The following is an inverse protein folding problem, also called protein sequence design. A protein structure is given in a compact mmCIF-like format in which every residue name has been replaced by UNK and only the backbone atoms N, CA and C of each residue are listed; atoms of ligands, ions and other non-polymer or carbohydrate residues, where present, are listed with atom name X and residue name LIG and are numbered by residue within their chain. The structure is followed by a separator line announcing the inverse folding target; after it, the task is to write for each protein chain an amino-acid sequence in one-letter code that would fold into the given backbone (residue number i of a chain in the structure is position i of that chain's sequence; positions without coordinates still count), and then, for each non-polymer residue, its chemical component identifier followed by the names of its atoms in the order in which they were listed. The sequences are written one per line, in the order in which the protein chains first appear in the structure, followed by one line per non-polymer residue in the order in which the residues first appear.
data_IF_386424882541
#
_entry.id   IF_386424882541
#
_cell.length_a   1.000
_cell.length_b   1.000
_cell.length_c   1.000
_cell.angle_alpha   90.00
_cell.angle_beta   90.00
_cell.angle_gamma   90.00
#
_symmetry.space_group_name_H-M   'P 1'
#
loop_
_entity.id
_entity.type
_entity.pdbx_description
1 polymer ?
#
# COMPACT_ATOMS: atom_id res chain seq x y z
N UNK A 1 -10.28 2.55 -13.18
CA UNK A 1 -8.76 2.30 -13.46
C UNK A 1 -8.17 1.58 -12.40
N UNK A 2 -7.06 0.96 -13.10
CA UNK A 2 -6.01 0.78 -11.63
C UNK A 2 -4.98 0.93 -11.75
N UNK A 3 -3.76 1.27 -10.52
CA UNK A 3 -2.42 2.02 -10.97
C UNK A 3 -1.64 0.66 -10.23
N UNK A 4 -0.83 0.37 -11.15
CA UNK A 4 0.16 -0.48 -10.75
C UNK A 4 1.30 0.43 -10.03
N UNK A 5 1.93 -0.14 -8.75
CA UNK A 5 3.17 0.56 -8.18
C UNK A 5 4.37 -0.54 -8.15
N UNK A 6 5.27 -0.59 -9.01
CA UNK A 6 6.13 -1.89 -9.03
C UNK A 6 7.73 -0.86 -7.96
N UNK A 7 7.54 -0.49 -6.66
CA UNK A 7 8.18 0.07 -6.11
C UNK A 7 8.13 -0.41 -4.54
N UNK A 8 9.21 -1.04 -4.22
CA UNK A 8 9.06 -1.72 -2.61
C UNK A 8 8.58 -0.16 -1.90
N UNK A 9 7.79 -0.82 -0.69
CA UNK A 9 7.04 0.01 0.09
C UNK A 9 8.07 0.29 1.11
N UNK A 10 9.34 0.68 0.64
CA UNK A 10 10.50 0.78 1.70
C UNK A 10 10.53 2.20 1.78
N UNK A 11 11.32 2.79 3.32
CA UNK A 11 11.48 4.11 3.14
C UNK A 11 12.37 5.18 2.34
N UNK A 12 13.06 4.22 1.57
CA UNK A 12 13.84 4.96 0.32
C UNK A 12 12.92 4.91 -0.82
N UNK A 13 11.70 4.44 -0.74
CA UNK A 13 11.16 4.32 -2.23
C UNK A 13 9.99 5.61 -2.00
N UNK A 14 9.38 5.53 -0.81
CA UNK A 14 8.23 6.45 0.03
C UNK A 14 7.70 7.58 -0.70
N UNK A 15 9.19 8.67 -0.61
CA UNK A 15 8.48 9.92 -1.74
C UNK A 15 7.97 9.63 -3.25
N UNK A 16 8.86 8.36 -3.98
CA UNK A 16 8.82 8.77 -5.27
C UNK A 16 7.85 7.99 -5.59
N UNK A 17 7.08 7.05 -4.70
CA UNK A 17 5.40 6.29 -4.73
C UNK A 17 4.73 7.42 -3.96
N UNK A 18 4.56 8.52 -3.39
CA UNK A 18 3.91 9.58 -3.35
C UNK A 18 3.48 9.80 -4.12
N UNK A 19 4.76 10.75 -4.96
CA UNK A 19 4.72 11.65 -6.45
C UNK A 19 3.54 10.97 -7.35
N UNK A 20 3.98 9.55 -7.97
CA UNK A 20 3.35 8.80 -8.51
C UNK A 20 1.92 8.34 -8.24
N UNK A 21 1.63 8.36 -7.00
CA UNK A 21 0.40 8.35 -6.79
C UNK A 21 -0.60 9.56 -6.77
N UNK A 22 -0.16 10.49 -6.48
CA UNK A 22 -0.33 12.46 -6.64
C UNK A 22 -0.64 12.34 -8.17
N UNK A 23 0.03 12.06 -8.99
CA UNK A 23 0.02 12.15 -10.69
C UNK A 23 -1.21 11.21 -11.09
N UNK A 24 -1.16 10.06 -10.78
CA UNK A 24 -2.00 9.08 -11.14
C UNK A 24 -3.23 8.23 -10.92
N UNK A 25 -3.37 8.47 -8.99
CA UNK A 25 -4.71 8.38 -8.21
C UNK A 25 -5.19 9.97 -8.75
N UNK A 26 -6.61 9.43 -9.89
CA UNK A 26 -7.42 10.45 -9.73
C UNK A 26 -8.83 9.99 -9.33
N UNK A 27 -10.15 10.68 -9.47
CA UNK A 27 -11.33 10.59 -8.98
C UNK A 27 -12.00 8.82 -9.89
N UNK A 28 -11.01 8.40 -10.74
CA UNK A 28 -11.60 7.65 -11.83
C UNK A 28 -10.83 5.91 -11.42
N UNK A 29 -10.04 6.41 -9.88
CA UNK A 29 -9.12 5.44 -9.68
C UNK A 29 -9.64 4.60 -8.03
N UNK A 30 -10.13 3.47 -8.94
CA UNK A 30 -10.63 2.19 -8.00
C UNK A 30 -9.71 1.55 -6.90
N UNK A 31 -8.17 1.16 -7.70
CA UNK A 31 -7.15 0.20 -6.93
C UNK A 31 -6.02 0.80 -7.22
N UNK A 32 -4.90 0.50 -6.29
CA UNK A 32 -4.10 0.89 -6.41
C UNK A 32 -3.44 -0.64 -5.83
N UNK A 33 -2.62 -1.61 -6.71
CA UNK A 33 -1.58 -2.43 -6.63
C UNK A 33 0.09 -2.31 -6.51
N UNK A 34 0.19 -2.80 -5.55
CA UNK A 34 2.08 -2.41 -4.85
C UNK A 34 2.58 -4.08 -5.16
N UNK A 35 3.28 -4.40 -6.63
CA UNK A 35 3.41 -5.78 -6.99
C UNK A 35 5.12 -5.98 -6.65
N UNK A 36 5.69 -4.89 -6.16
CA UNK A 36 7.09 -4.95 -5.50
C UNK A 36 7.22 -5.72 -3.88
N UNK A 37 8.19 -6.91 -4.23
CA UNK A 37 8.80 -7.16 -2.69
C UNK A 37 9.00 -6.32 -1.28
N UNK A 38 8.52 -6.02 -0.33
CA UNK A 38 9.16 -5.18 1.02
C UNK A 38 7.95 -4.45 1.29
N UNK A 39 7.84 -4.37 2.81
CA UNK A 39 7.57 -3.64 3.48
C UNK A 39 8.14 -2.97 4.72
N UNK A 40 8.35 -2.05 5.17
CA UNK A 40 8.55 -1.29 6.49
C UNK A 40 7.07 -0.65 6.84
N UNK A 41 7.79 0.24 8.49
CA UNK A 41 6.70 1.21 8.90
C UNK A 41 6.59 2.26 8.20
N UNK A 42 7.25 2.61 7.08
CA UNK A 42 6.89 3.90 6.31
C UNK A 42 6.29 3.60 5.20
N UNK A 43 6.46 2.32 4.42
CA UNK A 43 5.39 2.36 3.83
C UNK A 43 3.90 1.68 4.10
N UNK A 44 3.84 1.05 5.40
CA UNK A 44 2.27 0.82 5.79
C UNK A 44 1.86 2.62 6.37
N UNK A 45 2.84 3.01 6.84
CA UNK A 45 2.17 4.66 6.74
C UNK A 45 1.66 5.20 5.40
N UNK A 46 2.13 5.26 4.28
CA UNK A 46 1.89 5.29 3.38
C UNK A 46 0.58 4.40 2.88
N UNK A 47 0.11 3.45 2.85
CA UNK A 47 -0.61 2.95 2.54
C UNK A 47 -2.20 3.76 3.52
N UNK A 48 -1.86 3.31 4.48
CA UNK A 48 -2.57 4.60 5.49
C UNK A 48 -3.32 5.60 5.42
N UNK A 49 -2.09 6.68 4.68
CA UNK A 49 -2.42 7.74 4.79
C UNK A 49 -3.05 7.91 3.04
N UNK A 50 -2.47 6.90 2.41
CA UNK A 50 -3.39 7.20 0.49
C UNK A 50 -5.00 6.62 1.02
N UNK A 51 -5.14 5.37 2.02
CA UNK A 51 -6.84 5.53 2.07
C UNK A 51 -7.62 6.47 3.06
N UNK A 52 -6.93 7.41 3.87
CA UNK A 52 -7.43 7.99 4.44
C UNK A 52 -7.76 9.57 3.08
N UNK A 53 -6.99 9.66 2.48
CA UNK A 53 -7.05 10.47 1.57
C UNK A 53 -8.08 10.42 0.54
N UNK A 54 -7.84 9.02 -0.23
CA UNK A 54 -8.89 8.90 -1.37
C UNK A 54 -9.42 6.93 -0.49
N UNK A 55 -10.27 7.36 0.19
CA UNK A 55 -10.93 6.44 1.01
C UNK A 55 -11.87 5.43 -0.45
N UNK A 56 -12.27 5.81 -1.09
CA UNK A 56 -12.85 5.04 -2.47
C UNK A 56 -11.88 4.24 -3.33
N UNK A 57 -10.12 3.98 -3.08
CA UNK A 57 -9.08 3.51 -3.37
C UNK A 57 -9.34 1.99 -2.53
N UNK A 58 -9.73 1.21 -3.33
CA UNK A 58 -8.73 -0.12 -2.56
C UNK A 58 -7.77 -0.56 -2.95
N UNK A 59 -6.78 -0.99 -1.78
CA UNK A 59 -5.35 -1.12 -1.72
C UNK A 59 -5.27 -2.74 -1.61
N UNK A 60 -4.48 -3.08 -2.76
CA UNK A 60 -3.83 -5.04 -2.77
C UNK A 60 -2.06 -4.50 -2.47
N UNK A 61 -1.85 -5.39 -2.17
CA UNK A 61 -0.08 -5.58 -1.73
C UNK A 61 0.03 -7.26 -2.32
N UNK A 62 0.77 -7.29 -3.13
CA UNK A 62 1.26 -8.21 -3.59
C UNK A 62 1.77 -9.61 -2.58
N UNK A 63 1.73 -10.78 -2.30
CA UNK A 63 2.17 -11.56 -1.44
C UNK A 63 3.76 -11.65 -1.55
N UNK A 64 4.37 -11.46 -2.46
CA UNK A 64 5.75 -12.04 -2.08
C UNK A 64 6.98 -11.02 -2.04
N UNK A 65 6.84 -11.38 -0.02
CA UNK A 65 8.42 -10.88 0.81
C UNK A 65 7.61 -10.63 2.19
N UNK A 66 8.40 -10.20 2.72
CA UNK A 66 7.89 -9.82 4.57
C UNK A 66 6.76 -9.70 4.42
N UNK A 67 6.15 -8.66 3.64
CA UNK A 67 5.01 -7.77 3.96
C UNK A 67 3.92 -8.92 3.86
N UNK A 68 4.18 -10.18 4.53
CA UNK A 68 2.87 -10.91 4.38
C UNK A 68 2.77 -10.93 6.25
N UNK A 69 3.45 -10.56 6.63
CA UNK A 69 3.31 -10.22 8.65
C UNK A 69 2.10 -9.32 8.70
N UNK A 70 2.20 -8.23 7.29
CA UNK A 70 1.84 -6.64 7.65
C UNK A 70 0.29 -7.21 6.99
N UNK A 71 0.20 -7.93 5.88
CA UNK A 71 -1.05 -8.16 5.29
C UNK A 71 -2.25 -8.41 6.62
N UNK A 72 -2.42 -8.96 7.64
CA UNK A 72 -3.60 -9.66 8.84
C UNK A 72 -3.50 -8.03 9.50
N UNK A 73 -2.05 -7.49 9.87
CA UNK A 73 -2.73 -6.16 10.01
C UNK A 73 -3.91 -5.28 9.21
N UNK A 74 -3.11 -5.47 8.14
CA UNK A 74 -4.36 -4.32 7.07
C UNK A 74 -5.63 -5.02 6.81
N UNK A 75 -5.83 -6.73 6.67
CA UNK A 75 -6.94 -7.43 6.78
C UNK A 75 -7.95 -6.88 8.59
N UNK A 76 -7.91 -6.77 9.21
CA UNK A 76 -8.21 -6.67 10.14
C UNK A 76 -8.52 -8.11 11.14
N UNK A 77 -7.68 -8.75 10.77
CA UNK A 77 -7.47 -10.31 11.56
C UNK A 77 -6.02 -9.91 12.80
N UNK A 78 -6.17 -9.02 13.71
CA UNK A 78 -5.60 -9.19 14.75
C UNK A 78 -6.28 -9.85 15.87
N UNK A 79 -5.86 -11.55 15.32
CA UNK A 79 -6.39 -12.35 16.40
C UNK A 79 -5.31 -12.36 17.71
N UNK A 80 -5.52 -12.02 19.18
CA UNK A 80 -4.77 -12.37 20.07
C UNK A 80 -4.79 -13.22 20.51
N UNK A 81 -4.15 -14.46 20.47
CA UNK A 81 -3.69 -15.40 20.71
C UNK A 81 -2.36 -16.05 20.97
N UNK A 82 -1.41 -15.00 21.85
CA UNK A 82 -0.32 -15.57 22.85
C UNK A 82 -0.87 -14.55 23.76
#
# INVERSE_FOLDING_TARGET
MRVEIDLPLLLPHVEEIRQRLLAQVNGETRKVVFTAPGLDAAGLQLIIALQKEFPHVAVEVAPEGPGGIFRNLLAGEVRPDV
#
